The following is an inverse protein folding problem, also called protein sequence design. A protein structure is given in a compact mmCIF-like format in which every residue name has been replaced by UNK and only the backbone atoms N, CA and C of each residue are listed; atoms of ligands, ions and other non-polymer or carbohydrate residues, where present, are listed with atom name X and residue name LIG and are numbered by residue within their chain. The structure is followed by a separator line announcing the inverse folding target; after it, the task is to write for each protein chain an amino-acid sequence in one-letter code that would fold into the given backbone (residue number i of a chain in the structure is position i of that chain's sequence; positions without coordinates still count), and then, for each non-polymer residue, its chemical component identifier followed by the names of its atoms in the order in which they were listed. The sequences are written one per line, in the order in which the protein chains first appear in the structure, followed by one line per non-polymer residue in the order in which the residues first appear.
data_IF_353102348649
#
_entry.id   IF_353102348649
#
_cell.length_a   1.000
_cell.length_b   1.000
_cell.length_c   1.000
_cell.angle_alpha   90.00
_cell.angle_beta   90.00
_cell.angle_gamma   90.00
#
_symmetry.space_group_name_H-M   'P 1'
#
loop_
_entity.id
_entity.type
_entity.pdbx_description
1 polymer ?
#
# COMPACT_ATOMS: atom_id res chain seq x y z
N UNK A 1 53.31 21.33 -38.45
CA UNK A 1 53.34 21.81 -37.15
C UNK A 1 51.68 21.03 -36.72
N UNK A 2 51.70 20.53 -35.96
CA UNK A 2 50.21 20.45 -34.68
C UNK A 2 50.36 21.88 -34.53
N UNK A 3 49.29 22.25 -33.31
CA UNK A 3 47.85 21.72 -33.60
C UNK A 3 47.05 23.40 -33.27
N UNK A 4 45.65 23.25 -33.11
CA UNK A 4 45.18 23.56 -32.23
C UNK A 4 43.42 23.05 -32.04
N UNK A 5 43.57 22.96 -30.99
CA UNK A 5 42.97 22.06 -29.92
C UNK A 5 41.28 22.59 -29.60
N UNK A 6 40.32 22.79 -30.29
CA UNK A 6 39.33 23.88 -30.15
C UNK A 6 37.95 23.52 -30.51
N UNK A 7 37.94 22.05 -31.12
CA UNK A 7 36.94 21.16 -31.57
C UNK A 7 36.31 19.98 -31.12
N UNK A 8 37.11 19.81 -29.96
CA UNK A 8 37.10 18.29 -29.13
C UNK A 8 36.10 18.93 -27.54
N UNK A 9 36.05 19.69 -27.57
CA UNK A 9 35.57 20.40 -26.30
C UNK A 9 33.82 19.57 -25.79
N UNK A 10 32.58 20.23 -26.86
CA UNK A 10 31.98 21.02 -26.61
C UNK A 10 30.43 19.39 -27.05
N UNK A 11 31.20 18.45 -27.56
CA UNK A 11 30.47 17.10 -27.86
C UNK A 11 31.01 16.33 -26.53
N UNK A 12 31.47 16.74 -25.74
CA UNK A 12 32.14 15.25 -24.07
C UNK A 12 31.02 16.70 -23.26
N UNK A 13 30.81 17.51 -23.23
CA UNK A 13 29.52 17.91 -21.78
C UNK A 13 28.02 17.77 -22.04
N UNK A 14 27.36 16.96 -23.20
CA UNK A 14 25.82 16.86 -22.86
C UNK A 14 25.70 14.92 -23.12
N UNK A 15 26.31 14.49 -22.39
CA UNK A 15 26.38 13.17 -22.22
C UNK A 15 25.95 13.01 -20.76
N UNK A 16 25.95 13.81 -19.90
CA UNK A 16 26.23 13.73 -18.56
C UNK A 16 24.46 13.75 -17.16
N UNK A 17 23.59 13.82 -18.46
CA UNK A 17 22.43 14.25 -16.99
C UNK A 17 21.37 13.31 -17.69
N UNK A 18 21.82 11.87 -17.72
CA UNK A 18 20.48 11.03 -17.72
C UNK A 18 21.17 9.69 -17.03
N UNK A 19 21.17 10.49 -15.49
CA UNK A 19 20.95 9.31 -14.91
C UNK A 19 19.37 9.47 -14.18
N UNK A 20 18.53 8.44 -14.45
CA UNK A 20 17.76 8.00 -14.10
C UNK A 20 16.63 9.18 -12.33
N UNK A 21 15.72 9.48 -12.60
CA UNK A 21 14.88 9.48 -11.57
C UNK A 21 14.31 8.25 -11.56
N UNK A 22 15.70 7.45 -10.81
CA UNK A 22 14.62 5.67 -10.24
C UNK A 22 13.45 6.44 -9.22
N UNK A 23 12.44 6.46 -9.19
CA UNK A 23 11.75 6.29 -7.98
C UNK A 23 11.98 5.20 -7.43
N UNK A 24 12.76 5.28 -6.46
CA UNK A 24 12.86 4.30 -5.31
C UNK A 24 11.49 3.96 -4.84
N UNK A 25 10.43 3.63 -5.36
CA UNK A 25 8.89 3.24 -4.45
C UNK A 25 9.48 3.04 -2.83
N UNK A 26 8.85 2.98 -1.91
CA UNK A 26 9.38 3.20 -0.42
C UNK A 26 9.08 1.75 -0.49
N UNK A 27 10.13 0.87 -0.28
CA UNK A 27 10.78 -0.40 0.34
C UNK A 27 9.68 -0.93 1.40
N UNK A 28 8.99 -1.30 1.64
CA UNK A 28 8.39 -2.07 2.67
C UNK A 28 8.46 -3.17 3.31
N UNK A 29 8.42 -3.79 4.64
CA UNK A 29 8.95 -4.87 4.92
C UNK A 29 7.70 -5.01 6.27
N UNK A 30 8.30 -6.45 7.11
CA UNK A 30 7.35 -6.48 8.05
C UNK A 30 6.40 -7.40 7.60
N UNK A 31 5.30 -8.25 8.80
CA UNK A 31 4.46 -9.63 8.73
C UNK A 31 3.36 -9.42 7.55
N UNK A 32 2.99 -8.11 7.19
CA UNK A 32 1.87 -7.95 6.07
C UNK A 32 2.60 -8.05 4.86
N UNK A 33 3.52 -7.47 5.00
CA UNK A 33 4.70 -7.61 3.08
C UNK A 33 5.05 -9.15 2.87
N UNK A 34 5.68 -9.66 4.08
CA UNK A 34 6.06 -10.61 4.24
C UNK A 34 5.05 -11.83 3.54
N UNK A 35 4.04 -11.72 4.02
CA UNK A 35 2.34 -12.63 4.05
C UNK A 35 1.85 -12.40 2.65
N UNK A 36 2.70 -11.06 1.79
CA UNK A 36 1.08 -10.86 0.74
C UNK A 36 0.17 -11.51 0.02
N UNK A 37 1.43 -12.39 -0.80
CA UNK A 37 0.79 -13.50 -1.71
C UNK A 37 0.20 -14.43 -1.00
N UNK A 38 0.08 -14.85 -0.51
CA UNK A 38 -0.48 -15.95 0.72
C UNK A 38 -1.75 -15.37 0.83
N UNK A 39 -2.41 -14.31 1.72
CA UNK A 39 -2.94 -13.86 2.41
C UNK A 39 -3.75 -13.44 1.12
N UNK A 40 -2.99 -12.49 -0.05
CA UNK A 40 -4.04 -12.05 -1.36
C UNK A 40 -4.66 -13.20 -1.62
N UNK A 41 -4.00 -14.14 -1.91
CA UNK A 41 -5.10 -15.81 -2.80
C UNK A 41 -5.83 -16.10 -1.82
N UNK A 42 -5.27 -16.34 -0.55
CA UNK A 42 -6.44 -16.97 0.38
C UNK A 42 -7.87 -16.25 0.42
N UNK A 43 -7.81 -14.74 -0.05
CA UNK A 43 -8.64 -13.73 0.93
C UNK A 43 -9.76 -13.32 -0.50
N UNK A 44 -9.21 -14.02 -1.78
CA UNK A 44 -9.87 -13.54 -3.10
C UNK A 44 -10.43 -15.04 -3.28
N UNK A 45 -9.80 -15.78 -2.75
CA UNK A 45 -10.77 -17.13 -3.11
C UNK A 45 -11.66 -17.66 -2.29
N UNK A 46 -11.86 -16.91 -0.68
CA UNK A 46 -12.66 -16.87 0.29
C UNK A 46 -13.87 -15.84 -0.20
N UNK A 47 -14.11 -14.61 -0.94
CA UNK A 47 -14.43 -13.29 -1.51
C UNK A 47 -15.19 -13.28 -2.44
N UNK A 48 -14.15 -13.93 -3.44
CA UNK A 48 -14.06 -13.66 -4.82
C UNK A 48 -14.56 -12.67 -5.14
N UNK A 49 -13.27 -11.74 -4.80
CA UNK A 49 -12.85 -10.27 -5.47
C UNK A 49 -12.15 -10.57 -6.41
N UNK A 50 -11.87 -9.57 -6.86
CA UNK A 50 -11.31 -9.60 -8.62
C UNK A 50 -9.69 -9.42 -8.04
N UNK A 51 -8.40 -9.64 -8.85
CA UNK A 51 -7.03 -9.14 -8.39
C UNK A 51 -6.82 -7.72 -9.01
N UNK A 52 -8.44 -7.01 -9.88
CA UNK A 52 -8.11 -5.62 -10.52
C UNK A 52 -8.86 -4.91 -9.33
N UNK A 53 -9.38 -5.30 -8.51
CA UNK A 53 -10.13 -4.75 -7.22
C UNK A 53 -8.81 -3.89 -6.72
N UNK A 54 -7.88 -4.38 -6.43
CA UNK A 54 -7.10 -4.19 -5.17
C UNK A 54 -6.28 -2.90 -6.20
N UNK A 55 -6.38 -3.07 -7.27
CA UNK A 55 -4.98 -2.09 -8.45
C UNK A 55 -6.09 -1.06 -8.80
N UNK A 56 -7.17 -1.11 -8.65
CA UNK A 56 -8.08 0.27 -8.87
C UNK A 56 -7.92 1.09 -7.60
N UNK A 57 -8.19 0.04 -6.39
CA UNK A 57 -8.05 0.63 -5.35
C UNK A 57 -6.80 1.40 -4.96
N UNK A 58 -5.31 1.13 -5.37
CA UNK A 58 -4.15 1.68 -5.31
C UNK A 58 -4.41 2.66 -5.70
N UNK A 59 -5.08 3.08 -6.65
CA UNK A 59 -4.89 3.96 -7.79
C UNK A 59 -6.47 4.70 -7.54
N UNK A 60 -6.58 4.94 -6.46
CA UNK A 60 -8.07 6.08 -6.06
C UNK A 60 -8.98 5.72 -6.96
N UNK A 61 -9.58 4.71 -7.19
CA UNK A 61 -10.83 4.36 -8.02
C UNK A 61 -11.74 3.42 -6.88
N UNK A 62 -12.38 3.87 -6.34
CA UNK A 62 -12.91 3.70 -5.37
C UNK A 62 -14.16 2.05 -5.85
N UNK A 63 -14.24 1.17 -5.92
CA UNK A 63 -14.56 -0.14 -5.64
C UNK A 63 -15.47 -0.44 -4.37
N UNK A 64 -16.70 0.07 -4.20
CA UNK A 64 -17.26 -0.29 -3.26
C UNK A 64 -18.21 -2.06 -3.28
N UNK A 65 -17.99 -2.73 -4.25
CA UNK A 65 -18.38 -4.24 -4.15
C UNK A 65 -18.13 -4.51 -3.19
N UNK A 66 -19.06 -6.00 -2.56
CA UNK A 66 -19.14 -6.51 -1.61
C UNK A 66 -18.48 -7.61 -1.36
N UNK A 67 -17.92 -8.38 -2.72
CA UNK A 67 -16.71 -9.04 -2.77
C UNK A 67 -14.90 -8.19 -1.76
N UNK A 68 -15.22 -6.84 -2.73
CA UNK A 68 -13.96 -6.09 -2.26
C UNK A 68 -13.65 -5.86 -1.06
N UNK A 69 -14.58 -5.07 -0.43
CA UNK A 69 -14.56 -4.75 1.24
C UNK A 69 -14.67 -6.24 2.15
N UNK A 70 -15.20 -7.42 1.71
CA UNK A 70 -14.96 -8.15 2.31
C UNK A 70 -13.64 -9.25 2.18
N UNK A 71 -12.90 -8.82 1.18
CA UNK A 71 -11.58 -8.77 0.80
C UNK A 71 -10.60 -8.07 1.71
N UNK A 72 -10.32 -6.74 1.99
CA UNK A 72 -10.23 -5.96 3.04
C UNK A 72 -10.52 -6.59 4.65
N UNK A 73 -11.94 -7.05 4.75
CA UNK A 73 -11.85 -7.94 5.95
C UNK A 73 -11.22 -8.93 6.21
N UNK A 74 -10.91 -9.30 5.06
CA UNK A 74 -10.12 -11.19 5.47
C UNK A 74 -8.91 -10.93 5.12
N UNK A 75 -8.30 -9.24 4.90
CA UNK A 75 -6.67 -9.02 5.91
C UNK A 75 -6.29 -8.73 6.77
N UNK A 76 -7.59 -7.73 7.32
CA UNK A 76 -7.05 -7.18 8.59
C UNK A 76 -7.69 -8.35 9.77
N UNK A 77 -8.89 -9.87 9.17
CA UNK A 77 -8.73 -10.84 10.63
C UNK A 77 -7.58 -11.55 10.10
N UNK A 78 -6.51 -12.21 9.53
CA UNK A 78 -5.53 -12.56 9.45
C UNK A 78 -4.20 -12.36 9.55
N UNK A 79 -4.82 -10.72 10.00
CA UNK A 79 -3.19 -10.17 10.58
C UNK A 79 -4.09 -9.88 12.02
N UNK A 80 -5.30 -10.13 12.52
CA UNK A 80 -5.27 -9.93 13.83
C UNK A 80 -5.85 -8.49 13.99
N UNK A 81 -5.94 -7.59 13.24
CA UNK A 81 -6.50 -6.02 13.41
C UNK A 81 -8.24 -6.03 13.54
N UNK A 82 -8.72 -7.38 13.19
CA UNK A 82 -10.44 -6.76 13.02
C UNK A 82 -10.63 -8.36 13.73
N UNK A 83 -11.90 -8.64 13.91
CA UNK A 83 -12.54 -9.74 14.56
C UNK A 83 -13.54 -10.51 13.28
N UNK A 84 -13.92 -11.48 13.28
CA UNK A 84 -14.88 -12.16 12.27
C UNK A 84 -16.39 -11.67 12.22
N UNK A 85 -16.52 -10.57 13.62
CA UNK A 85 -17.35 -9.87 13.72
C UNK A 85 -17.74 -8.62 13.69
N UNK A 86 -16.31 -7.86 13.30
CA UNK A 86 -15.69 -6.60 12.82
C UNK A 86 -15.33 -5.34 14.34
N UNK A 87 -15.14 -6.59 15.26
CA UNK A 87 -14.47 -5.68 16.37
C UNK A 87 -12.72 -5.15 16.04
N UNK A 88 -12.41 -4.13 16.19
CA UNK A 88 -11.15 -3.49 15.43
C UNK A 88 -10.13 -3.71 16.85
N UNK A 89 -8.97 -4.01 16.50
CA UNK A 89 -8.10 -4.40 17.36
C UNK A 89 -6.89 -3.42 17.54
N UNK A 90 -6.85 -2.50 17.77
CA UNK A 90 -5.76 -1.50 17.71
C UNK A 90 -4.53 -2.04 18.15
N UNK A 91 -4.07 -2.46 19.18
CA UNK A 91 -3.10 -2.90 19.22
C UNK A 91 -2.21 -4.02 18.41
N UNK A 92 -2.81 -4.32 18.02
CA UNK A 92 -2.31 -5.46 16.16
C UNK A 92 -2.28 -4.36 15.41
N UNK A 93 -3.11 -3.96 15.14
CA UNK A 93 -3.13 -2.91 14.06
C UNK A 93 -1.65 -2.11 14.08
N UNK A 94 -1.35 -1.35 15.23
CA UNK A 94 -0.36 -0.64 15.47
C UNK A 94 0.80 -1.75 15.13
N UNK A 95 0.75 -2.74 15.37
CA UNK A 95 1.70 -4.26 15.02
C UNK A 95 2.17 -3.98 13.64
N UNK A 96 0.64 -4.13 13.05
CA UNK A 96 0.79 -4.63 11.35
C UNK A 96 1.31 -3.42 10.49
N UNK A 97 1.46 -2.31 11.42
CA UNK A 97 2.21 -1.04 10.57
C UNK A 97 3.74 -1.01 10.38
N UNK A 98 4.10 -1.04 8.87
CA UNK A 98 5.39 -1.28 8.23
C UNK A 98 6.89 -0.35 9.07
N UNK A 99 7.91 -1.14 9.60
CA UNK A 99 8.71 -0.32 10.43
C UNK A 99 9.10 0.77 9.90
N UNK A 100 9.51 1.29 8.46
CA UNK A 100 9.52 1.95 7.82
C UNK A 100 9.01 3.41 8.15
N UNK A 101 7.30 3.07 8.30
CA UNK A 101 6.36 4.37 8.68
C UNK A 101 5.74 4.34 9.74
N UNK A 102 6.19 3.53 11.21
CA UNK A 102 5.54 3.00 12.33
C UNK A 102 5.43 4.54 12.56
N UNK A 103 6.05 5.98 12.69
CA UNK A 103 5.39 7.16 13.49
C UNK A 103 3.68 7.65 12.71
N UNK A 104 3.93 7.95 10.99
CA UNK A 104 2.71 7.78 11.07
C UNK A 104 1.66 7.16 10.38
N UNK A 105 2.00 5.77 10.56
CA UNK A 105 1.31 4.88 10.32
C UNK A 105 0.22 4.81 11.59
N UNK A 106 1.36 4.61 13.12
CA UNK A 106 0.33 4.69 13.65
C UNK A 106 -0.58 5.91 14.21
N UNK A 107 -0.28 7.76 13.79
CA UNK A 107 -1.11 8.75 13.73
C UNK A 107 -2.12 8.42 12.93
N UNK A 108 -2.01 7.74 12.10
CA UNK A 108 -3.57 7.44 10.92
C UNK A 108 -4.33 6.10 12.09
N UNK A 109 -3.23 5.22 12.08
CA UNK A 109 -4.30 3.88 13.01
C UNK A 109 -4.94 5.23 14.13
N UNK A 110 -4.10 5.53 15.18
CA UNK A 110 -5.02 6.05 15.99
C UNK A 110 -5.90 7.10 15.87
N UNK A 111 -6.02 8.20 14.57
CA UNK A 111 -6.57 8.81 14.21
C UNK A 111 -8.33 7.77 13.43
N UNK A 112 -8.57 6.99 13.08
CA UNK A 112 -8.99 6.04 12.56
C UNK A 112 -9.53 5.00 13.06
N UNK A 113 -9.35 4.92 14.39
CA UNK A 113 -9.89 3.83 15.35
C UNK A 113 -11.18 3.49 16.09
N UNK A 114 -11.58 4.59 15.49
CA UNK A 114 -13.46 4.92 16.41
C UNK A 114 -14.15 4.36 14.73
N UNK A 115 -13.45 4.11 13.85
CA UNK A 115 -14.21 3.87 12.83
C UNK A 115 -15.34 2.56 12.71
N UNK A 116 -16.21 2.88 12.10
CA UNK A 116 -17.47 1.99 12.17
C UNK A 116 -18.32 1.49 10.66
N UNK A 117 -18.40 0.42 10.52
CA UNK A 117 -19.34 0.71 9.61
C UNK A 117 -20.83 -0.14 9.60
N UNK A 118 -21.53 -0.60 8.82
CA UNK A 118 -22.85 -1.36 8.70
C UNK A 118 -22.79 -2.78 9.36
N UNK A 119 -21.41 -3.41 8.71
CA UNK A 119 -21.60 -4.84 9.15
C UNK A 119 -19.73 -5.16 9.39
N UNK A 120 -19.52 -6.30 9.47
CA UNK A 120 -18.23 -6.29 9.54
C UNK A 120 -16.87 -5.90 8.32
N UNK A 121 -17.82 -6.43 6.95
CA UNK A 121 -17.06 -5.93 5.86
C UNK A 121 -17.15 -4.90 5.64
N UNK A 122 -18.05 -3.92 5.86
CA UNK A 122 -18.01 -2.36 5.52
C UNK A 122 -16.87 -1.49 6.51
N UNK A 123 -16.82 -1.87 7.87
CA UNK A 123 -16.10 -1.61 9.14
C UNK A 123 -14.97 -1.27 8.23
N UNK A 124 -14.17 -2.65 8.03
CA UNK A 124 -12.93 -2.56 6.95
C UNK A 124 -12.63 -1.94 6.29
N UNK A 125 -13.75 -1.51 5.05
CA UNK A 125 -13.59 -0.80 4.01
C UNK A 125 -13.74 0.71 4.55
N UNK A 126 -14.25 1.35 5.70
CA UNK A 126 -14.60 2.49 5.95
C UNK A 126 -13.30 3.02 6.63
N UNK A 127 -12.81 1.84 7.68
CA UNK A 127 -11.28 1.92 7.76
C UNK A 127 -10.50 2.70 7.02
N UNK A 128 -10.58 2.04 5.93
CA UNK A 128 -9.09 1.87 5.35
C UNK A 128 -9.35 3.22 4.36
N UNK A 129 -11.32 3.85 4.04
CA UNK A 129 -11.09 5.09 3.48
C UNK A 129 -10.86 6.16 4.15
N UNK A 130 -10.74 5.82 5.86
CA UNK A 130 -10.37 6.74 7.05
C UNK A 130 -8.56 6.78 7.05
N UNK A 131 -8.15 5.90 6.13
CA UNK A 131 -6.63 5.84 6.44
C UNK A 131 -5.88 6.41 4.94
N UNK A 132 -6.79 6.36 3.88
CA UNK A 132 -7.15 6.93 2.96
C UNK A 132 -6.76 8.49 2.91
N UNK A 133 -8.05 9.17 3.73
CA UNK A 133 -8.18 10.43 4.18
C UNK A 133 -7.33 11.23 4.94
N UNK A 134 -6.62 10.20 5.80
CA UNK A 134 -5.73 10.82 6.76
C UNK A 134 -4.50 11.01 6.38
N UNK A 135 -3.89 10.29 5.25
CA UNK A 135 -2.74 10.35 4.40
C UNK A 135 -3.11 9.62 3.38
N UNK A 136 -3.43 10.40 1.88
CA UNK A 136 -3.37 9.64 0.80
C UNK A 136 -2.43 9.46 -0.06
N UNK A 137 -1.43 10.45 0.30
CA UNK A 137 0.49 9.88 -0.10
C UNK A 137 0.57 8.97 0.08
N UNK A 138 0.68 8.50 1.69
CA UNK A 138 1.33 7.57 2.23
C UNK A 138 0.54 6.08 2.09
N UNK A 139 -1.04 6.08 2.37
CA UNK A 139 -1.86 5.08 2.45
C UNK A 139 -1.53 4.80 0.69
N UNK A 140 -1.18 5.50 -0.02
CA UNK A 140 -0.73 4.80 -1.76
C UNK A 140 0.39 4.22 -1.70
N UNK A 141 1.18 5.06 -0.93
CA UNK A 141 2.52 3.97 -0.86
C UNK A 141 2.50 2.50 -0.67
N UNK A 142 1.73 2.22 0.85
CA UNK A 142 1.23 1.25 1.08
C UNK A 142 1.17 0.48 0.18
N UNK A 143 -0.44 0.36 -0.32
CA UNK A 143 -1.03 -0.25 -1.07
C UNK A 143 -0.06 -0.57 -3.06
N UNK A 144 0.52 0.35 -3.31
CA UNK A 144 1.67 0.08 -4.12
C UNK A 144 2.64 -1.01 -3.98
N UNK A 145 3.27 -0.55 -2.55
CA UNK A 145 4.14 -1.87 -1.67
C UNK A 145 3.98 -3.31 -1.59
N UNK A 146 1.89 -3.41 -1.36
CA UNK A 146 1.43 -4.92 -0.97
C UNK A 146 1.51 -5.38 -2.54
N UNK A 147 0.96 -4.46 -3.37
CA UNK A 147 0.46 -4.29 -4.66
C UNK A 147 1.56 -5.62 -5.32
N UNK A 148 2.94 -4.71 -5.34
CA UNK A 148 4.36 -5.75 -5.57
C UNK A 148 4.30 -6.71 -4.91
N UNK A 149 4.71 -7.00 -3.91
CA UNK A 149 4.74 -8.20 -3.15
C UNK A 149 3.74 -8.91 -3.32
N UNK A 150 2.78 -9.05 -3.93
CA UNK A 150 1.87 -10.32 -4.42
C UNK A 150 2.18 -11.03 -5.64
N UNK A 151 2.84 -9.74 -6.41
CA UNK A 151 3.17 -10.11 -7.72
C UNK A 151 4.86 -10.66 -7.96
N UNK A 152 5.54 -10.93 -6.78
CA UNK A 152 6.88 -11.23 -6.53
C UNK A 152 6.64 -12.52 -5.99
#
# INVERSE_FOLDING_TARGET
MQPSAASAAFAALSALLVFAAVGHGLELTGRIMDMAKMVDKKCREETGADRESLKHWAHGVLDDHESFKCYIKCIMVQFSALSEDGVFVVEEELENVPPEIKEEGHRIVLACKDTSGADACDTAYQMHRCYNSSNPVLYKEVLLAFDIKIDE
#
